data_IF_783375398633
#
_entry.id   IF_783375398633
#
_cell.length_a   1.000
_cell.length_b   1.000
_cell.length_c   1.000
_cell.angle_alpha   90.00
_cell.angle_beta   90.00
_cell.angle_gamma   90.00
#
_symmetry.space_group_name_H-M   'P 1'
#
loop_
_entity.id
_entity.type
_entity.pdbx_description
1 polymer ?
#
# COMPACT_ATOMS: atom_id res chain seq x y z
N UNK A 1 -51.12 -2.39 14.53
CA UNK A 1 -50.18 -3.04 13.23
C UNK A 1 -49.93 -1.16 12.81
N UNK A 2 -50.90 -0.47 12.85
CA UNK A 2 -50.31 0.81 12.49
C UNK A 2 -49.20 1.85 13.10
N UNK A 3 -49.30 1.77 14.39
CA UNK A 3 -48.12 2.16 14.89
C UNK A 3 -46.62 1.29 14.66
N UNK A 4 -46.55 0.58 14.13
CA UNK A 4 -45.61 -0.89 14.15
C UNK A 4 -45.01 -0.83 12.71
N UNK A 5 -45.99 -0.12 11.97
CA UNK A 5 -45.24 0.38 9.97
C UNK A 5 -44.81 2.23 10.10
N UNK A 6 -45.15 2.94 11.28
CA UNK A 6 -44.84 4.15 11.15
C UNK A 6 -43.63 3.70 11.86
N UNK A 7 -42.91 3.49 13.20
CA UNK A 7 -41.71 3.04 13.47
C UNK A 7 -40.86 2.14 12.60
N UNK A 8 -41.21 1.47 11.95
CA UNK A 8 -40.39 0.80 10.70
C UNK A 8 -39.98 1.69 9.69
N UNK A 9 -40.76 2.87 8.65
CA UNK A 9 -40.55 3.33 8.13
C UNK A 9 -39.44 4.52 8.15
N UNK A 10 -39.93 5.35 9.60
CA UNK A 10 -38.76 6.19 10.11
C UNK A 10 -37.37 5.44 10.37
N UNK A 11 -36.98 4.21 10.79
CA UNK A 11 -35.73 3.47 11.15
C UNK A 11 -35.42 3.38 9.91
N UNK A 12 -36.00 3.15 8.47
CA UNK A 12 -35.48 2.93 7.15
C UNK A 12 -35.27 4.34 6.29
N UNK A 13 -36.15 5.15 6.89
CA UNK A 13 -35.68 6.97 6.37
C UNK A 13 -33.79 7.12 7.44
N UNK A 14 -34.03 6.80 8.25
CA UNK A 14 -32.94 7.02 8.89
C UNK A 14 -31.60 6.52 8.66
N UNK A 15 -31.58 5.19 8.27
CA UNK A 15 -30.94 4.47 8.27
C UNK A 15 -30.17 4.46 6.38
N UNK A 16 -31.72 5.08 5.36
CA UNK A 16 -31.10 5.82 4.34
C UNK A 16 -30.40 6.85 4.14
N UNK A 17 -30.79 7.64 5.01
CA UNK A 17 -29.67 8.72 5.27
C UNK A 17 -28.01 8.84 5.75
N UNK A 18 -28.20 7.73 6.58
CA UNK A 18 -26.76 7.12 7.07
C UNK A 18 -25.99 6.71 6.31
N UNK A 19 -26.62 5.42 5.46
CA UNK A 19 -26.18 5.13 4.24
C UNK A 19 -25.74 5.88 2.78
N UNK A 20 -26.66 6.88 2.89
CA UNK A 20 -25.95 7.54 1.39
C UNK A 20 -24.90 8.93 2.19
N UNK A 21 -24.97 9.06 3.60
CA UNK A 21 -23.90 10.06 3.91
C UNK A 21 -22.58 9.67 4.02
N UNK A 22 -22.51 8.03 4.40
CA UNK A 22 -21.29 7.37 5.01
C UNK A 22 -21.22 6.43 3.30
N UNK A 23 -21.58 6.59 2.54
CA UNK A 23 -21.47 5.28 0.87
C UNK A 23 -20.01 5.46 0.69
N UNK A 24 -19.22 6.53 0.38
CA UNK A 24 -18.37 5.61 0.57
C UNK A 24 -17.06 5.01 1.69
N UNK A 25 -17.68 4.95 2.69
CA UNK A 25 -16.68 4.86 3.70
C UNK A 25 -17.06 2.87 3.86
N UNK A 26 -18.31 3.07 3.34
CA UNK A 26 -19.52 1.83 2.85
C UNK A 26 -19.12 0.67 2.05
N UNK A 27 -18.91 1.72 0.99
CA UNK A 27 -18.21 0.53 -0.21
C UNK A 27 -16.49 0.24 0.05
N UNK A 28 -15.96 1.59 0.58
CA UNK A 28 -14.77 0.89 0.84
C UNK A 28 -14.21 -0.28 1.48
N UNK A 29 -15.34 -0.31 2.86
CA UNK A 29 -15.71 -1.39 3.83
C UNK A 29 -15.96 -3.11 3.18
N UNK A 30 -16.95 -2.93 2.51
CA UNK A 30 -17.35 -3.21 1.54
C UNK A 30 -16.43 -4.39 0.36
N UNK A 31 -15.88 -3.48 -0.13
CA UNK A 31 -14.34 -4.13 -1.12
C UNK A 31 -13.34 -4.32 -0.05
N UNK A 32 -13.01 -4.31 0.82
CA UNK A 32 -12.50 -5.35 1.94
C UNK A 32 -12.49 -6.18 2.23
N UNK A 33 -13.87 -6.36 2.36
CA UNK A 33 -14.51 -7.43 2.98
C UNK A 33 -14.89 -8.57 2.14
N UNK A 34 -14.63 -8.27 0.58
CA UNK A 34 -15.01 -9.20 -0.43
C UNK A 34 -13.28 -9.29 -1.12
N UNK A 35 -12.96 -10.50 -0.62
CA UNK A 35 -11.62 -11.08 -0.71
C UNK A 35 -11.36 -10.78 -2.22
N UNK A 36 -10.51 -10.15 -2.68
CA UNK A 36 -10.19 -10.04 -3.74
C UNK A 36 -9.22 -11.01 -4.24
N UNK A 37 -10.24 -11.98 -5.65
CA UNK A 37 -9.16 -12.96 -6.46
C UNK A 37 -8.55 -11.97 -7.43
N UNK A 38 -6.87 -12.74 -7.07
CA UNK A 38 -6.00 -11.98 -7.90
C UNK A 38 -6.31 -11.95 -9.25
N UNK A 39 -7.17 -12.10 -9.81
CA UNK A 39 -7.15 -11.88 -11.14
C UNK A 39 -6.15 -11.56 -11.61
N UNK A 40 -4.96 -11.40 -12.35
CA UNK A 40 -4.12 -10.93 -12.71
C UNK A 40 -4.61 -10.93 -14.63
N UNK A 41 -5.34 -10.14 -14.76
CA UNK A 41 -6.05 -10.26 -16.41
C UNK A 41 -6.14 -9.07 -16.95
N UNK A 42 -4.98 -8.06 -16.90
CA UNK A 42 -4.37 -6.78 -17.68
C UNK A 42 -2.98 -6.75 -17.64
N UNK A 43 -2.74 -6.63 -19.21
CA UNK A 43 -1.37 -6.63 -18.92
C UNK A 43 -0.79 -5.03 -19.01
N UNK A 44 -0.47 -4.60 -17.75
CA UNK A 44 -0.07 -3.11 -17.47
C UNK A 44 1.17 -3.00 -17.62
N UNK A 45 1.53 -1.74 -18.01
CA UNK A 45 3.07 -1.32 -18.41
C UNK A 45 3.84 -1.00 -17.23
N UNK A 46 3.07 -0.06 -16.39
CA UNK A 46 3.70 0.16 -14.76
C UNK A 46 2.73 -0.33 -13.61
N UNK A 47 3.91 -0.72 -12.31
CA UNK A 47 2.74 -1.55 -11.34
C UNK A 47 2.21 -0.25 -10.96
N UNK A 48 3.05 0.64 -10.80
CA UNK A 48 2.47 2.14 -10.06
C UNK A 48 2.14 3.14 -9.82
N UNK A 49 1.15 3.69 -10.44
CA UNK A 49 1.09 5.46 -10.54
C UNK A 49 1.30 5.84 -9.36
N UNK A 50 2.34 7.45 -9.71
CA UNK A 50 2.61 8.08 -8.40
C UNK A 50 1.48 9.42 -8.70
N UNK A 51 0.82 9.93 -8.03
CA UNK A 51 0.13 10.77 -8.10
C UNK A 51 0.68 11.81 -6.41
N UNK A 52 0.77 13.03 -7.08
CA UNK A 52 1.40 14.23 -5.73
C UNK A 52 1.40 15.59 -6.40
N UNK A 53 1.38 16.53 -5.28
CA UNK A 53 1.87 18.06 -5.60
C UNK A 53 2.98 18.22 -6.25
N UNK A 54 3.56 18.06 -7.58
CA UNK A 54 4.17 18.37 -8.34
C UNK A 54 5.22 19.91 -7.88
N UNK A 55 3.57 21.20 -7.22
CA UNK A 55 4.27 22.16 -6.86
C UNK A 55 5.18 22.52 -5.59
N UNK A 56 5.03 21.52 -4.95
CA UNK A 56 5.66 21.30 -3.43
C UNK A 56 7.19 20.80 -3.57
N UNK A 57 7.79 21.59 -3.53
CA UNK A 57 9.29 20.98 -4.00
C UNK A 57 9.45 20.00 -2.78
N UNK A 58 10.02 20.42 -1.47
CA UNK A 58 10.11 19.12 -0.56
C UNK A 58 9.14 17.67 -0.42
N UNK A 59 7.93 17.79 -1.12
CA UNK A 59 7.35 16.18 -1.57
C UNK A 59 8.15 16.37 -2.57
N UNK A 60 7.64 16.81 -3.67
CA UNK A 60 8.90 16.26 -5.20
C UNK A 60 9.90 15.63 -4.68
N UNK A 61 11.05 16.52 -4.04
CA UNK A 61 12.17 15.94 -3.46
C UNK A 61 12.46 15.09 -2.98
N UNK A 62 11.12 14.65 -1.95
CA UNK A 62 11.18 13.32 -1.24
C UNK A 62 10.31 11.68 -1.96
N UNK A 63 9.56 12.57 -2.72
CA UNK A 63 9.26 11.49 -3.96
C UNK A 63 10.22 11.00 -4.65
N UNK A 64 10.69 11.46 -5.66
CA UNK A 64 11.83 11.43 -6.35
C UNK A 64 12.88 10.74 -6.05
N UNK A 65 13.68 10.92 -4.59
CA UNK A 65 14.94 10.89 -4.42
C UNK A 65 15.10 9.72 -3.21
N UNK A 66 13.40 9.70 -2.69
CA UNK A 66 13.51 8.72 -1.58
C UNK A 66 12.43 7.67 -1.78
N UNK A 67 11.29 7.69 -2.47
CA UNK A 67 10.01 6.96 -2.11
C UNK A 67 10.54 6.22 -3.79
N UNK A 68 10.66 6.83 -4.40
CA UNK A 68 10.62 6.58 -6.03
C UNK A 68 11.95 5.50 -5.85
N UNK A 69 13.51 5.69 -5.81
CA UNK A 69 14.15 5.04 -5.80
C UNK A 69 13.93 3.79 -4.15
N UNK A 70 13.35 3.59 -3.18
CA UNK A 70 13.10 2.94 -2.52
C UNK A 70 12.02 1.95 -3.26
N UNK A 71 10.75 2.02 -4.21
CA UNK A 71 10.50 1.16 -5.01
C UNK A 71 10.95 0.38 -6.24
N UNK A 72 11.66 1.03 -6.65
CA UNK A 72 12.32 0.65 -7.68
C UNK A 72 13.72 -0.55 -7.04
N UNK A 73 14.13 -0.23 -6.32
CA UNK A 73 15.23 -1.11 -5.70
C UNK A 73 14.35 -2.28 -5.32
N UNK A 74 13.03 -2.47 -5.03
CA UNK A 74 11.98 -3.80 -4.64
C UNK A 74 11.50 -3.72 -5.60
N UNK A 75 11.83 -3.76 -6.94
CA UNK A 75 11.66 -4.34 -8.10
C UNK A 75 10.04 -3.59 -8.83
N UNK A 76 9.32 -2.78 -8.12
CA UNK A 76 8.37 -1.61 -8.84
C UNK A 76 8.66 -0.85 -10.44
N UNK A 77 7.89 -1.19 -11.30
CA UNK A 77 7.84 -0.45 -12.44
C UNK A 77 6.81 1.08 -11.97
N UNK A 78 7.41 2.04 -11.35
CA UNK A 78 6.83 3.35 -11.34
C UNK A 78 6.54 4.40 -12.35
N UNK A 79 5.53 4.79 -12.80
CA UNK A 79 5.15 6.06 -13.40
C UNK A 79 4.89 7.45 -12.70
N UNK A 80 5.40 8.32 -12.63
CA UNK A 80 5.52 9.17 -11.83
C UNK A 80 5.44 10.46 -13.03
N UNK A 81 4.47 11.53 -13.18
CA UNK A 81 4.34 12.12 -14.22
C UNK A 81 5.48 13.30 -14.16
N UNK A 82 5.51 13.98 -13.46
CA UNK A 82 6.58 15.37 -13.56
C UNK A 82 8.06 14.56 -14.27
N UNK A 83 8.41 13.13 -14.14
CA UNK A 83 9.58 12.67 -14.41
C UNK A 83 9.07 12.04 -15.66
N UNK A 84 8.20 11.27 -16.30
CA UNK A 84 8.37 10.02 -16.82
C UNK A 84 7.36 10.84 -18.54
N UNK A 85 6.59 11.95 -18.04
CA UNK A 85 5.46 12.57 -19.38
C UNK A 85 6.64 13.41 -20.20
N UNK A 86 6.43 13.26 -21.55
CA UNK A 86 7.11 14.19 -22.41
C UNK A 86 6.92 15.25 -22.17
N UNK A 87 7.79 16.44 -22.43
CA UNK A 87 7.67 17.49 -22.30
C UNK A 87 7.02 18.45 -23.37
N UNK A 88 5.38 18.90 -23.76
CA UNK A 88 4.92 18.62 -24.67
C UNK A 88 3.75 17.93 -24.87
N UNK A 89 3.85 16.64 -23.82
CA UNK A 89 2.55 15.52 -24.31
C UNK A 89 1.75 15.71 -23.52
N UNK A 90 1.26 16.71 -22.51
CA UNK A 90 0.67 17.10 -21.18
C UNK A 90 -1.08 17.10 -21.74
N UNK A 91 -1.29 16.06 -22.23
CA UNK A 91 -2.83 16.06 -22.40
C UNK A 91 -3.39 15.48 -21.60
N UNK A 92 -4.51 15.24 -21.07
CA UNK A 92 -5.95 15.16 -20.05
C UNK A 92 -5.99 13.16 -20.91
N UNK A 93 -5.99 13.40 -22.27
CA UNK A 93 -5.96 11.92 -22.63
C UNK A 93 -4.76 10.92 -22.26
N UNK A 94 -3.64 11.36 -22.69
CA UNK A 94 -2.34 10.84 -22.10
C UNK A 94 -2.06 9.90 -20.62
N UNK A 95 -2.61 11.08 -19.80
CA UNK A 95 -2.45 10.85 -18.12
C UNK A 95 -3.88 9.67 -18.01
N UNK A 96 -5.34 10.08 -18.65
CA UNK A 96 -5.59 8.86 -18.69
C UNK A 96 -5.00 7.31 -19.11
N UNK A 97 -4.82 7.74 -20.28
CA UNK A 97 -4.04 6.43 -20.91
C UNK A 97 -3.36 6.03 -20.14
N UNK A 98 -2.18 6.24 -19.43
CA UNK A 98 -1.18 5.97 -18.33
C UNK A 98 -1.82 5.47 -17.61
N UNK A 99 -2.82 6.03 -16.70
CA UNK A 99 -3.36 5.68 -15.36
C UNK A 99 -4.22 4.32 -16.21
N UNK A 100 -4.26 4.03 -16.86
CA UNK A 100 -5.42 2.93 -17.42
C UNK A 100 -3.76 1.33 -17.68
N UNK A 101 -2.84 1.66 -17.84
CA UNK A 101 -1.87 1.20 -18.28
C UNK A 101 -0.68 1.01 -16.86
N UNK A 102 -1.22 1.60 -15.25
CA UNK A 102 -1.03 0.96 -14.48
C UNK A 102 -1.86 0.26 -13.52
N UNK A 103 -0.81 -0.42 -12.88
CA UNK A 103 -1.70 -1.76 -11.71
C UNK A 103 -2.35 -1.09 -10.77
N UNK A 104 -2.05 -0.30 -9.87
CA UNK A 104 -1.81 -0.14 -8.85
C UNK A 104 -1.64 1.78 -8.72
N UNK A 105 -2.54 2.04 -7.82
CA UNK A 105 -2.18 3.75 -7.46
C UNK A 105 -1.65 3.91 -6.19
N UNK A 106 -0.50 5.40 -6.24
CA UNK A 106 -0.18 5.61 -4.74
C UNK A 106 -0.37 7.09 -4.85
N UNK A 107 -1.46 7.31 -4.11
CA UNK A 107 -1.84 8.49 -3.85
C UNK A 107 -1.22 9.55 -2.54
N UNK A 108 -0.67 10.63 -2.45
CA UNK A 108 0.19 11.19 -1.63
C UNK A 108 -0.59 12.74 -1.11
N UNK A 109 -1.60 12.88 -0.86
CA UNK A 109 -2.38 14.06 -0.38
C UNK A 109 -1.66 15.34 0.39
N UNK A 110 -0.91 16.34 0.21
CA UNK A 110 -0.70 17.42 0.59
C UNK A 110 -1.59 18.41 1.09
N UNK A 111 -1.28 19.29 2.04
CA UNK A 111 -1.73 20.46 2.33
C UNK A 111 -2.58 21.45 1.36
N UNK A 112 -1.52 21.31 -0.11
CA UNK A 112 -1.37 22.13 -1.40
C UNK A 112 -2.48 21.41 -2.10
N UNK A 113 -1.96 20.06 -2.12
CA UNK A 113 -3.09 18.82 -3.46
C UNK A 113 -4.84 19.25 -3.49
N UNK A 114 -5.16 20.07 -2.39
CA UNK A 114 -6.67 20.07 -2.00
C UNK A 114 -6.74 21.34 -2.84
N UNK A 115 -5.96 22.62 -2.43
CA UNK A 115 -6.07 23.88 -3.32
C UNK A 115 -6.70 24.02 -4.93
N UNK A 116 -7.39 24.44 -5.34
CA UNK A 116 -8.24 25.07 -6.29
C UNK A 116 -7.53 25.43 -7.17
N UNK A 117 -6.02 25.72 -7.08
CA UNK A 117 -4.73 25.71 -8.24
C UNK A 117 -4.44 24.72 -8.80
N UNK A 118 -4.42 23.48 -8.12
CA UNK A 118 -3.90 22.30 -8.68
C UNK A 118 -4.88 21.65 -9.12
N UNK A 119 -4.90 22.08 -10.20
CA UNK A 119 -6.47 21.27 -10.70
C UNK A 119 -5.99 19.97 -11.73
N UNK A 120 -4.25 19.69 -11.56
CA UNK A 120 -4.18 18.42 -12.18
C UNK A 120 -4.13 17.32 -11.15
N UNK A 121 -4.11 17.88 -9.98
CA UNK A 121 -3.87 16.35 -8.90
C UNK A 121 -5.31 16.08 -8.71
N UNK A 122 -6.22 17.08 -8.55
CA UNK A 122 -7.92 16.76 -8.67
C UNK A 122 -8.11 15.96 -10.10
N UNK A 123 -7.85 16.22 -11.34
CA UNK A 123 -8.38 15.40 -12.32
C UNK A 123 -7.25 14.25 -11.84
N UNK A 124 -6.35 14.38 -12.13
CA UNK A 124 -5.84 12.49 -11.51
C UNK A 124 -6.55 11.92 -10.21
N UNK A 125 -6.89 12.40 -9.16
CA UNK A 125 -7.72 11.76 -8.46
C UNK A 125 -9.07 11.68 -8.85
N UNK A 126 -9.46 11.87 -9.65
CA UNK A 126 -10.96 11.75 -10.32
C UNK A 126 -10.74 10.78 -11.11
N UNK A 127 -9.54 10.77 -12.11
CA UNK A 127 -9.53 9.46 -12.37
C UNK A 127 -9.01 8.20 -12.00
N UNK A 128 -8.40 8.29 -11.46
CA UNK A 128 -7.73 7.52 -10.17
C UNK A 128 -9.04 6.49 -9.64
N UNK A 129 -9.76 7.45 -8.58
CA UNK A 129 -10.69 6.80 -8.21
C UNK A 129 -11.88 6.33 -9.47
N UNK A 130 -12.11 6.74 -10.04
CA UNK A 130 -13.09 5.92 -10.89
C UNK A 130 -12.87 5.17 -11.85
N UNK A 131 -11.26 4.74 -12.47
CA UNK A 131 -10.61 3.24 -12.68
C UNK A 131 -10.54 2.65 -11.26
N UNK A 132 -10.29 2.87 -10.29
CA UNK A 132 -10.58 2.30 -8.66
C UNK A 132 -11.87 1.68 -8.53
N UNK A 133 -12.72 2.57 -8.76
CA UNK A 133 -14.10 1.80 -8.18
C UNK A 133 -14.66 0.65 -9.02
N UNK A 134 -14.45 1.57 -10.73
CA UNK A 134 -14.44 -0.02 -11.76
C UNK A 134 -14.13 -1.26 -11.54
N UNK A 135 -12.42 -1.03 -10.98
CA UNK A 135 -11.83 -2.43 -11.30
C UNK A 135 -11.86 -2.82 -9.80
N UNK A 136 -12.01 -4.08 -9.32
CA UNK A 136 -11.89 -4.91 -8.14
C UNK A 136 -10.87 -4.79 -7.94
N UNK A 137 -9.62 -5.47 -9.06
CA UNK A 137 -8.77 -6.07 -8.34
C UNK A 137 -7.62 -4.64 -8.51
N UNK A 138 -7.42 -3.51 -8.63
CA UNK A 138 -6.73 -2.56 -8.21
C UNK A 138 -7.17 -1.91 -6.98
N UNK A 139 -5.53 -1.68 -6.64
CA UNK A 139 -5.36 -1.04 -5.20
C UNK A 139 -4.61 0.24 -5.55
N UNK A 140 -5.90 1.27 -4.02
CA UNK A 140 -4.71 2.40 -3.92
C UNK A 140 -4.64 2.43 -2.35
N UNK A 141 -3.29 3.01 -2.43
CA UNK A 141 -2.52 3.21 -1.46
C UNK A 141 -2.60 4.69 -1.07
N UNK A 142 -2.89 5.44 0.03
CA UNK A 142 -2.94 6.44 0.72
C UNK A 142 -1.59 7.00 1.19
N UNK A 143 -0.76 8.04 1.07
CA UNK A 143 0.38 8.47 1.87
C UNK A 143 -0.01 10.09 2.34
N UNK A 144 -0.46 10.31 4.04
CA UNK A 144 -1.25 11.25 4.30
C UNK A 144 0.04 11.81 4.99
N UNK A 145 1.22 12.50 3.96
CA UNK A 145 1.82 13.39 4.03
C UNK A 145 1.91 14.63 4.84
N UNK A 146 0.54 15.51 4.92
CA UNK A 146 0.94 16.75 5.85
C UNK A 146 0.25 16.20 6.99
N UNK A 147 -0.51 15.29 7.12
CA UNK A 147 -1.60 14.59 8.36
C UNK A 147 -2.43 15.67 8.50
N UNK A 148 -3.17 15.44 6.65
CA UNK A 148 -4.64 15.84 6.50
C UNK A 148 -5.86 15.24 7.70
N UNK A 149 -6.02 16.11 8.72
CA UNK A 149 -7.53 15.03 9.74
C UNK A 149 -8.44 15.48 9.16
N UNK A 150 -9.03 16.29 7.80
CA UNK A 150 -10.23 16.84 7.60
C UNK A 150 -10.20 17.14 5.71
N UNK A 151 -9.59 16.35 4.55
CA UNK A 151 -9.96 16.41 3.53
C UNK A 151 -11.02 16.89 2.88
N UNK A 152 -11.33 18.04 2.03
CA UNK A 152 -12.32 18.19 1.28
C UNK A 152 -12.57 17.38 0.34
N UNK A 153 -11.73 16.34 -0.28
CA UNK A 153 -12.62 15.38 -1.20
C UNK A 153 -13.67 14.36 0.12
N UNK A 154 -14.23 13.95 -0.52
CA UNK A 154 -15.27 12.82 0.39
C UNK A 154 -14.95 11.48 0.09
N UNK A 155 -14.13 11.41 -0.79
CA UNK A 155 -13.40 10.03 -0.82
C UNK A 155 -12.31 9.57 -0.50
N UNK A 156 -11.29 10.78 -0.26
CA UNK A 156 -10.01 10.92 0.41
C UNK A 156 -10.23 11.20 1.76
N UNK A 157 -11.39 11.54 1.88
CA UNK A 157 -12.20 11.64 3.53
C UNK A 157 -12.55 10.16 3.66
N UNK A 158 -12.65 9.56 3.35
CA UNK A 158 -13.67 7.75 3.99
C UNK A 158 -12.16 7.00 3.71
N UNK A 159 -11.13 6.94 3.40
CA UNK A 159 -10.20 6.71 3.67
C UNK A 159 -9.20 6.80 4.88
N UNK A 160 -8.94 8.05 4.91
CA UNK A 160 -8.20 8.73 6.53
C UNK A 160 -9.11 8.75 7.99
N UNK A 161 -10.57 8.49 7.20
CA UNK A 161 -11.50 7.96 8.62
C UNK A 161 -11.48 6.29 8.85
N UNK A 162 -11.34 5.66 7.99
CA UNK A 162 -11.37 4.17 7.82
C UNK A 162 -9.84 3.84 8.30
N UNK A 163 -8.79 4.82 8.50
CA UNK A 163 -7.33 4.15 8.75
C UNK A 163 -6.47 3.25 7.76
N UNK A 164 -7.36 3.64 6.48
CA UNK A 164 -6.64 3.15 5.53
C UNK A 164 -5.47 3.81 4.68
N UNK A 165 -5.05 5.42 4.82
CA UNK A 165 -3.98 5.59 4.74
C UNK A 165 -2.81 4.97 5.22
N UNK A 166 -1.49 5.78 5.14
CA UNK A 166 -0.38 5.77 5.70
C UNK A 166 0.22 7.11 6.22
N UNK A 167 0.31 7.25 7.76
CA UNK A 167 0.60 8.43 8.53
C UNK A 167 2.33 9.15 8.07
N UNK A 168 2.33 9.89 7.58
CA UNK A 168 3.89 10.40 7.52
C UNK A 168 4.60 10.60 8.87
N UNK A 169 3.86 11.01 9.72
CA UNK A 169 4.00 10.91 11.25
C UNK A 169 5.14 9.94 11.61
N UNK A 170 5.14 8.82 10.91
CA UNK A 170 5.81 7.87 11.77
C UNK A 170 7.26 8.22 10.97
N UNK A 171 8.27 9.20 10.87
CA UNK A 171 9.17 9.77 10.04
C UNK A 171 10.35 8.60 10.78
N UNK A 172 10.36 8.30 11.24
CA UNK A 172 11.60 6.98 11.38
C UNK A 172 12.05 5.93 11.23
N UNK A 173 10.56 5.25 10.23
CA UNK A 173 10.56 4.33 9.77
C UNK A 173 9.21 4.24 8.88
N UNK A 174 9.17 5.60 7.81
CA UNK A 174 8.11 4.79 6.49
C UNK A 174 8.31 3.71 6.19
N UNK A 175 7.21 2.83 6.69
CA UNK A 175 7.09 1.60 6.29
C UNK A 175 6.96 1.10 4.95
N UNK A 176 8.15 1.26 4.46
CA UNK A 176 7.79 0.57 3.08
C UNK A 176 7.44 -0.51 2.70
N UNK A 177 7.83 -1.12 3.76
CA UNK A 177 6.86 -2.57 4.08
C UNK A 177 5.49 -2.50 4.00
N UNK A 178 5.00 -1.48 4.50
CA UNK A 178 3.42 -1.27 4.82
C UNK A 178 3.24 -1.23 3.47
N UNK A 179 3.54 -0.21 3.03
CA UNK A 179 3.51 0.49 1.29
C UNK A 179 3.60 -0.46 0.36
N UNK A 180 4.65 -1.64 0.60
CA UNK A 180 4.34 -3.16 -0.95
C UNK A 180 3.73 -3.97 0.16
N UNK A 181 3.13 -3.99 0.95
CA UNK A 181 2.17 -4.83 1.62
C UNK A 181 0.56 -4.83 0.82
N UNK A 182 0.31 -2.90 1.03
CA UNK A 182 -0.59 -2.51 0.52
C UNK A 182 -0.80 -2.60 -1.01
N UNK A 183 0.34 -2.08 -2.04
CA UNK A 183 0.81 -2.33 -3.56
C UNK A 183 0.39 -3.74 -4.02
N UNK A 184 0.94 -4.70 -2.90
CA UNK A 184 1.08 -6.33 -3.54
C UNK A 184 2.72 -6.24 -4.41
N UNK A 185 2.99 -7.78 -4.48
CA UNK A 185 4.18 -7.72 -5.08
C UNK A 185 4.28 -7.46 -6.35
N UNK A 186 6.03 -6.59 -6.85
CA UNK A 186 5.90 -6.14 -8.32
C UNK A 186 5.08 -7.10 -9.58
N UNK A 187 5.62 -6.55 -10.78
CA UNK A 187 5.23 -7.59 -11.77
C UNK A 187 6.35 -7.83 -12.04
N UNK A 188 7.08 -8.57 -11.72
CA UNK A 188 8.69 -9.55 -12.31
C UNK A 188 8.54 -9.91 -13.61
N UNK A 189 8.95 -8.45 -14.43
CA UNK A 189 8.84 -8.71 -16.02
C UNK A 189 9.66 -9.71 -17.06
N UNK A 190 9.67 -11.04 -16.11
CA UNK A 190 10.50 -12.38 -16.63
C UNK A 190 8.93 -12.35 -17.86
N UNK A 191 8.62 -12.82 -18.60
CA UNK A 191 7.87 -13.99 -19.14
C UNK A 191 8.82 -15.32 -19.29
N UNK A 192 7.71 -16.08 -17.93
CA UNK A 192 8.15 -17.55 -18.34
C UNK A 192 6.76 -18.23 -17.96
N UNK A 193 6.05 -18.59 -19.19
CA UNK A 193 5.12 -19.62 -18.94
C UNK A 193 5.21 -20.94 -17.96
N UNK A 194 4.60 -20.55 -16.50
CA UNK A 194 4.64 -21.70 -15.75
C UNK A 194 2.97 -21.60 -14.73
N UNK A 195 2.23 -22.47 -15.76
CA UNK A 195 1.42 -23.61 -14.96
C UNK A 195 0.99 -22.96 -13.37
N UNK A 196 -0.54 -22.97 -12.89
CA UNK A 196 -1.11 -23.52 -11.83
C UNK A 196 -0.78 -24.65 -10.97
N UNK A 197 -0.20 -23.83 -10.28
CA UNK A 197 -0.17 -24.86 -9.10
C UNK A 197 -0.97 -24.02 -8.10
N UNK A 198 -1.68 -24.93 -7.08
CA UNK A 198 -2.93 -24.58 -6.43
C UNK A 198 -2.42 -23.93 -5.38
N UNK A 199 -2.89 -23.10 -4.67
CA UNK A 199 -2.26 -22.66 -3.19
C UNK A 199 -2.19 -23.77 -2.24
N UNK A 200 -1.70 -24.65 -1.83
CA UNK A 200 -1.54 -25.54 -0.18
C UNK A 200 -1.96 -24.95 0.33
N UNK A 201 -3.12 -24.70 1.54
CA UNK A 201 -2.62 -24.17 2.55
C UNK A 201 -2.08 -24.27 3.75
N UNK A 202 -0.52 -24.21 4.26
CA UNK A 202 0.15 -24.14 4.87
C UNK A 202 -0.88 -23.48 6.33
N UNK A 203 -0.96 -24.67 6.95
CA UNK A 203 -1.34 -24.62 8.37
C UNK A 203 -0.14 -24.28 9.63
N UNK A 204 -0.61 -22.78 10.16
CA UNK A 204 0.18 -22.30 10.90
C UNK A 204 -0.10 -23.03 12.03
N UNK A 205 0.54 -24.12 12.81
CA UNK A 205 0.47 -24.71 13.70
C UNK A 205 1.56 -25.46 13.98
N UNK A 206 3.08 -25.68 13.57
CA UNK A 206 3.69 -26.19 14.49
C UNK A 206 5.11 -25.50 13.92
N UNK A 207 5.88 -24.57 15.18
CA UNK A 207 7.50 -23.85 14.83
C UNK A 207 7.19 -23.26 16.61
N UNK A 208 7.18 -24.24 17.56
CA UNK A 208 7.43 -23.79 18.77
C UNK A 208 8.71 -24.40 19.30
N UNK A 209 8.54 -26.07 18.88
CA UNK A 209 9.31 -26.80 19.95
C UNK A 209 10.70 -26.94 19.23
N UNK A 210 11.17 -26.44 18.21
CA UNK A 210 12.46 -26.70 17.71
C UNK A 210 13.60 -25.31 18.09
N UNK A 211 12.96 -24.67 19.05
CA UNK A 211 14.69 -23.81 19.68
C UNK A 211 15.03 -23.98 20.84
N UNK A 212 14.59 -24.98 21.34
CA UNK A 212 14.99 -25.24 22.81
C UNK A 212 16.63 -26.36 22.74
N UNK A 213 16.82 -26.96 21.65
CA UNK A 213 17.75 -28.47 21.52
C UNK A 213 19.32 -27.50 21.55
N UNK A 214 19.04 -26.67 20.62
CA UNK A 214 20.85 -25.74 19.78
C UNK A 214 21.30 -24.84 20.85
N UNK A 215 20.38 -24.45 21.97
CA UNK A 215 21.19 -23.13 22.80
C UNK A 215 22.21 -24.77 24.08
N UNK A 216 21.63 -26.09 24.10
CA UNK A 216 22.44 -26.85 24.90
C UNK A 216 23.80 -27.51 24.62
N UNK A 217 23.96 -27.20 23.21
CA UNK A 217 24.83 -27.83 22.42
C UNK A 217 26.71 -26.91 22.79
N UNK A 218 25.83 -25.06 22.54
CA UNK A 218 26.98 -24.52 22.25
C UNK A 218 27.67 -24.33 23.95
N UNK A 219 26.94 -24.55 24.43
CA UNK A 219 27.77 -24.20 26.15
C UNK A 219 28.54 -25.92 26.87
N UNK A 220 28.58 -26.42 25.78
CA UNK A 220 29.21 -28.17 25.92
C UNK A 220 30.47 -28.12 25.47
N UNK A 221 30.55 -27.33 23.87
CA UNK A 221 31.89 -27.17 23.72
C UNK A 221 33.07 -25.66 24.02
N UNK A 222 32.09 -25.17 24.84
CA UNK A 222 32.90 -23.97 25.74
C UNK A 222 33.34 -24.26 26.83
N UNK A 223 33.32 -25.67 27.62
CA UNK A 223 34.55 -26.48 28.50
C UNK A 223 35.14 -27.02 27.93
N UNK A 224 35.31 -27.88 26.63
CA UNK A 224 36.28 -28.99 26.37
C UNK A 224 37.33 -27.76 25.87
N UNK A 225 37.31 -26.86 25.67
CA UNK A 225 38.72 -25.75 24.83
C UNK A 225 39.49 -25.46 26.14
N UNK A 226 38.87 -25.32 27.35
CA UNK A 226 39.55 -24.21 28.45
C UNK A 226 40.16 -25.30 29.27
N UNK A 227 40.11 -27.04 28.95
CA UNK A 227 40.50 -28.10 29.77
C UNK A 227 41.77 -28.57 29.51
N UNK A 228 41.83 -28.41 27.94
CA UNK A 228 43.26 -28.38 26.98
C UNK A 228 44.19 -27.56 27.05
N UNK A 229 44.66 -26.34 27.14
CA UNK A 229 45.47 -25.06 27.31
C UNK A 229 46.14 -24.85 28.78
N UNK A 230 45.61 -25.87 29.76
CA UNK A 230 45.85 -26.03 30.83
C UNK A 230 47.47 -26.81 31.04
N UNK A 231 47.10 -28.27 30.01
CA UNK A 231 48.50 -28.89 30.23
C UNK A 231 49.94 -28.81 29.67
N UNK A 232 50.20 -27.40 28.77
CA UNK A 232 50.93 -27.28 28.72
C UNK A 232 51.53 -26.26 28.92
N UNK A 233 51.73 -25.49 30.36
CA UNK A 233 52.91 -25.07 31.04
C UNK A 233 53.54 -25.65 32.13
N UNK A 234 53.68 -27.12 31.98
CA UNK A 234 55.05 -28.08 33.01
C UNK A 234 55.65 -28.62 31.81
N UNK A 235 55.81 -27.97 31.30
CA UNK A 235 57.49 -28.26 30.54
C UNK A 235 58.06 -26.94 29.44
N UNK A 236 59.61 -26.54 30.34
CA UNK A 236 60.20 -25.33 29.66
C UNK A 236 60.14 -24.28 30.95
N UNK A 237 61.39 -24.67 31.27
CA UNK A 237 62.27 -23.99 32.97
C UNK A 237 61.91 -23.55 34.00
#
# INVERSE_FOLDING_TARGET
MSMTFGVIATLMFVLSIISYHYRYEIYLVCRQLKSVSNKVSVVCKYDVYISFDDGNPFLRFWVLNFLDSKLEQAGYLNFIPCRDTIPGDVTEENMISTINNCRNFLVIPSKTYEYDDNIWSKVEWKYIWNYFYNNKDRRIVIINYDLIDHPVDLKLKAFIRLGLDIDFANRRHIRLDEIKLKLGVPYCGKHSYIRNTKPEFVSAKHSVVEQRDKSKENHSRKMSVVSSSLMVLEEVV
#
